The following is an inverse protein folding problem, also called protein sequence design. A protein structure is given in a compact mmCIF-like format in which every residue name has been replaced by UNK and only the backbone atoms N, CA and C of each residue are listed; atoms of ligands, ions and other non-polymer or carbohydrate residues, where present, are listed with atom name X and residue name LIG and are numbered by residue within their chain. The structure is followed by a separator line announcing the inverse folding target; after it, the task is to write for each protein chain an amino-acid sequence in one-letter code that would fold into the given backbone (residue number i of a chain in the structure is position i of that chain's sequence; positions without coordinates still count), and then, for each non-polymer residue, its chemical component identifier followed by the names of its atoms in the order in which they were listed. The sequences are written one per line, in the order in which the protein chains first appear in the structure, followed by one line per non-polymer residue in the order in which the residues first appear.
data_IF_085442003498
#
_entry.id   IF_085442003498
#
_cell.length_a   1.000
_cell.length_b   1.000
_cell.length_c   1.000
_cell.angle_alpha   90.00
_cell.angle_beta   90.00
_cell.angle_gamma   90.00
#
_symmetry.space_group_name_H-M   'P 1'
#
loop_
_entity.id
_entity.type
_entity.pdbx_description
1 polymer ?
#
# COMPACT_ATOMS: atom_id res chain seq x y z
N UNK A 1 -36.98 48.66 -43.15
CA UNK A 1 -36.72 47.68 -42.65
C UNK A 1 -35.67 47.74 -43.77
N UNK A 2 -34.21 46.57 -43.18
CA UNK A 2 -33.52 46.44 -43.67
C UNK A 2 -33.51 45.39 -44.84
N UNK A 3 -32.44 45.31 -45.95
CA UNK A 3 -32.12 44.55 -46.97
C UNK A 3 -30.69 43.51 -46.60
N UNK A 4 -31.14 42.52 -46.64
CA UNK A 4 -30.24 41.45 -46.63
C UNK A 4 -28.90 41.52 -47.17
N UNK A 5 -27.84 41.18 -46.45
CA UNK A 5 -26.79 40.83 -46.98
C UNK A 5 -25.98 39.30 -47.09
N UNK A 6 -26.08 39.13 -48.66
CA UNK A 6 -25.73 37.48 -48.33
C UNK A 6 -24.34 36.72 -47.94
N UNK A 7 -24.04 35.68 -47.51
CA UNK A 7 -23.05 34.58 -47.95
C UNK A 7 -21.78 34.82 -46.85
N UNK A 8 -21.54 34.78 -46.24
CA UNK A 8 -20.41 33.71 -46.44
C UNK A 8 -20.58 32.29 -45.10
N UNK A 9 -20.08 30.98 -45.76
CA UNK A 9 -19.37 29.94 -44.99
C UNK A 9 -20.48 28.94 -44.46
N UNK A 10 -20.77 27.90 -44.49
CA UNK A 10 -20.48 26.84 -44.08
C UNK A 10 -19.28 26.66 -42.77
N UNK A 11 -20.11 25.96 -41.79
CA UNK A 11 -19.07 25.24 -40.93
C UNK A 11 -19.54 23.97 -40.52
N UNK A 12 -20.24 23.10 -40.46
CA UNK A 12 -20.23 21.91 -39.67
C UNK A 12 -20.48 22.05 -38.04
N UNK A 13 -21.66 21.93 -37.29
CA UNK A 13 -21.57 21.28 -36.40
C UNK A 13 -20.84 19.13 -36.64
N UNK A 14 -19.95 19.24 -35.38
CA UNK A 14 -19.18 18.11 -35.96
C UNK A 14 -19.33 17.66 -34.13
N UNK A 15 -19.99 17.05 -33.68
CA UNK A 15 -19.79 16.59 -32.01
C UNK A 15 -18.48 16.07 -32.36
N UNK A 16 -17.60 16.75 -31.37
CA UNK A 16 -16.08 15.24 -30.66
C UNK A 16 -16.20 15.77 -29.56
N UNK A 17 -17.25 15.21 -28.75
CA UNK A 17 -16.64 14.59 -27.27
C UNK A 17 -15.50 13.67 -27.48
N UNK A 18 -14.20 14.70 -27.55
CA UNK A 18 -12.88 14.64 -27.91
C UNK A 18 -11.88 14.47 -26.74
N UNK A 19 -12.07 13.06 -25.54
CA UNK A 19 -10.87 13.34 -24.46
C UNK A 19 -11.70 13.80 -23.36
N UNK A 20 -11.87 12.82 -22.39
CA UNK A 20 -11.96 12.69 -20.99
C UNK A 20 -10.34 12.38 -21.13
N UNK A 21 -9.37 13.42 -21.19
CA UNK A 21 -7.82 13.33 -21.05
C UNK A 21 -8.39 13.04 -19.31
N UNK A 22 -8.21 12.39 -18.81
CA UNK A 22 -7.40 11.71 -17.36
C UNK A 22 -6.37 11.91 -17.69
N UNK A 23 -5.59 13.51 -17.52
CA UNK A 23 -4.45 13.76 -17.12
C UNK A 23 -3.38 12.87 -16.88
N UNK A 24 -2.44 10.98 -17.41
CA UNK A 24 -1.49 10.84 -17.36
C UNK A 24 -0.95 11.71 -16.16
N UNK A 25 -0.83 11.32 -14.84
CA UNK A 25 -0.45 12.53 -13.92
C UNK A 25 0.97 11.66 -14.03
N UNK A 26 2.15 12.17 -14.97
CA UNK A 26 2.96 11.51 -14.80
C UNK A 26 4.05 12.57 -13.51
N UNK A 27 4.75 11.86 -12.68
CA UNK A 27 4.78 11.91 -11.36
C UNK A 27 6.18 13.09 -11.94
N UNK A 28 6.13 14.20 -11.38
CA UNK A 28 7.62 15.16 -11.34
C UNK A 28 9.26 14.40 -11.45
N UNK A 29 9.77 14.53 -12.36
CA UNK A 29 10.93 14.07 -12.71
C UNK A 29 12.19 14.50 -11.31
N UNK A 30 12.06 15.66 -11.10
CA UNK A 30 13.07 15.44 -9.97
C UNK A 30 12.71 15.30 -8.39
N UNK A 31 11.32 15.03 -8.48
CA UNK A 31 10.77 14.00 -7.45
C UNK A 31 11.33 12.56 -7.35
N UNK A 32 10.76 11.81 -8.90
CA UNK A 32 11.32 10.77 -9.05
C UNK A 32 13.04 10.49 -8.87
N UNK A 33 13.77 11.38 -8.96
CA UNK A 33 15.25 11.60 -9.11
C UNK A 33 15.59 11.66 -7.44
N UNK A 34 15.17 12.10 -6.81
CA UNK A 34 15.12 12.85 -4.91
C UNK A 34 14.67 11.61 -4.76
N UNK A 35 13.93 10.59 -4.84
CA UNK A 35 13.21 9.17 -4.39
C UNK A 35 14.73 8.13 -4.50
N UNK A 36 15.19 7.81 -6.00
CA UNK A 36 16.36 7.27 -6.15
C UNK A 36 17.14 7.72 -5.55
N UNK A 37 17.88 8.74 -4.86
CA UNK A 37 18.82 8.87 -4.18
C UNK A 37 18.92 8.58 -2.86
N UNK A 38 17.47 9.22 -2.22
CA UNK A 38 17.00 7.76 -1.03
C UNK A 38 16.97 6.63 -0.92
N UNK A 39 16.56 6.05 -2.31
CA UNK A 39 16.98 4.15 -2.02
C UNK A 39 18.19 3.84 -2.47
N UNK A 40 19.02 4.60 -2.60
CA UNK A 40 20.65 4.12 -2.85
C UNK A 40 20.84 3.97 -1.14
N UNK A 41 20.47 4.62 0.16
CA UNK A 41 20.67 4.97 0.83
C UNK A 41 20.01 4.19 2.19
N UNK A 42 18.96 2.91 0.88
CA UNK A 42 18.44 1.56 1.81
C UNK A 42 19.90 0.63 2.53
N UNK A 43 21.12 0.80 1.56
CA UNK A 43 21.82 -0.09 2.03
C UNK A 43 22.57 0.19 3.31
N UNK A 44 22.35 1.44 4.05
CA UNK A 44 22.40 1.48 5.31
C UNK A 44 21.24 2.32 6.12
N UNK A 45 20.56 1.14 5.90
CA UNK A 45 19.50 1.52 6.52
C UNK A 45 19.17 1.59 8.32
N UNK A 46 20.07 0.61 8.40
CA UNK A 46 20.40 0.86 10.40
C UNK A 46 21.40 1.91 10.81
N UNK A 47 21.71 2.54 9.97
CA UNK A 47 22.49 3.96 10.35
C UNK A 47 21.62 4.80 10.45
N UNK A 48 21.48 5.64 11.67
CA UNK A 48 20.32 6.48 11.96
C UNK A 48 20.61 7.76 11.24
N UNK A 49 21.76 8.21 11.13
CA UNK A 49 21.76 9.70 10.00
C UNK A 49 22.05 9.40 8.76
N UNK A 50 22.34 8.07 8.20
CA UNK A 50 21.59 7.56 6.66
C UNK A 50 20.02 7.59 6.54
N UNK A 51 19.10 7.04 7.65
CA UNK A 51 17.93 6.83 7.50
C UNK A 51 17.25 8.22 7.38
N UNK A 52 17.84 9.10 8.06
CA UNK A 52 17.67 10.60 8.29
C UNK A 52 17.77 11.14 7.10
N UNK A 53 18.97 10.91 6.25
CA UNK A 53 18.98 11.77 5.45
C UNK A 53 18.44 11.33 4.50
N UNK A 54 17.69 10.01 4.02
CA UNK A 54 16.53 9.46 3.04
C UNK A 54 15.28 10.13 3.17
N UNK A 55 15.03 10.02 4.55
CA UNK A 55 13.76 10.65 4.50
C UNK A 55 13.76 12.61 4.56
N UNK A 56 14.76 12.77 4.67
CA UNK A 56 15.26 14.36 4.12
C UNK A 56 15.20 14.59 2.76
N UNK A 57 15.42 13.64 1.64
CA UNK A 57 15.39 13.32 0.33
C UNK A 57 14.01 13.24 -0.43
N UNK A 58 13.20 12.00 0.63
CA UNK A 58 11.93 11.82 0.58
C UNK A 58 10.68 13.06 1.09
N UNK A 59 11.01 13.46 1.84
CA UNK A 59 10.27 14.48 1.91
C UNK A 59 10.38 16.06 1.39
N UNK A 60 11.63 16.29 0.46
CA UNK A 60 11.55 17.12 -1.17
C UNK A 60 10.99 16.43 -1.87
N UNK A 61 11.03 15.21 -2.68
CA UNK A 61 10.66 14.51 -3.46
C UNK A 61 8.77 14.63 -3.29
N UNK A 62 8.56 14.63 -2.14
CA UNK A 62 7.01 14.88 -1.96
C UNK A 62 7.08 16.43 -1.58
N UNK A 63 7.16 16.90 -1.79
CA UNK A 63 7.08 18.32 -1.40
C UNK A 63 6.60 19.16 -3.22
N UNK A 64 7.70 18.11 -3.91
CA UNK A 64 7.45 18.65 -5.32
C UNK A 64 6.37 18.16 -5.89
N UNK A 65 6.21 16.45 -5.23
CA UNK A 65 4.95 15.88 -5.99
C UNK A 65 4.40 15.21 -4.58
N UNK A 66 3.39 15.83 -4.43
CA UNK A 66 2.37 15.70 -3.57
C UNK A 66 1.84 14.04 -2.85
N UNK A 67 1.80 13.95 -4.70
CA UNK A 67 0.89 12.40 -4.96
C UNK A 67 1.63 11.78 -5.19
N UNK A 68 2.74 11.95 -5.08
CA UNK A 68 4.11 10.69 -5.60
C UNK A 68 3.99 9.59 -4.37
N UNK A 69 3.20 8.63 -4.80
CA UNK A 69 2.58 7.64 -3.94
C UNK A 69 4.58 6.77 -3.66
N UNK A 70 5.22 6.10 -4.42
CA UNK A 70 6.92 6.00 -4.43
C UNK A 70 7.48 6.48 -3.22
N UNK A 71 7.38 7.82 -3.16
CA UNK A 71 7.83 9.43 -2.48
C UNK A 71 7.47 8.78 -0.98
N UNK A 72 6.11 8.46 -0.65
CA UNK A 72 5.53 8.45 0.40
C UNK A 72 5.57 7.38 1.18
N UNK A 73 5.66 5.87 -0.25
CA UNK A 73 6.14 4.57 0.52
C UNK A 73 7.07 4.56 1.18
N UNK A 74 8.68 5.10 0.22
CA UNK A 74 9.50 4.60 0.48
C UNK A 74 10.06 5.20 1.58
N UNK A 75 9.02 6.32 2.41
CA UNK A 75 9.45 7.18 3.51
C UNK A 75 8.73 6.22 4.77
N UNK A 76 7.78 5.47 4.34
CA UNK A 76 7.36 4.71 5.38
C UNK A 76 8.23 3.91 6.08
N UNK A 77 9.04 3.04 4.81
CA UNK A 77 10.39 1.99 5.24
C UNK A 77 11.32 2.79 6.15
N UNK A 78 11.78 3.78 6.00
CA UNK A 78 12.77 4.74 7.25
C UNK A 78 11.72 4.85 8.13
N UNK A 79 10.98 5.57 8.17
CA UNK A 79 10.38 6.03 9.37
C UNK A 79 10.11 4.73 10.50
N UNK A 80 9.36 3.54 9.74
CA UNK A 80 9.59 2.38 10.43
C UNK A 80 11.42 1.50 10.95
N UNK A 81 12.06 1.81 10.32
CA UNK A 81 13.18 1.74 11.07
C UNK A 81 13.81 2.64 11.83
N UNK A 82 13.79 3.80 11.90
CA UNK A 82 13.70 4.78 13.05
C UNK A 82 12.60 4.89 13.99
N UNK A 83 12.25 3.73 14.12
CA UNK A 83 10.61 3.80 15.00
C UNK A 83 10.02 4.51 15.04
N UNK A 84 9.86 5.66 14.45
CA UNK A 84 8.94 6.90 13.92
C UNK A 84 7.55 6.69 13.95
N UNK A 85 6.97 5.61 14.70
CA UNK A 85 5.40 5.31 14.07
C UNK A 85 4.16 6.82 13.83
N UNK A 86 4.51 7.72 14.82
CA UNK A 86 3.45 8.35 14.49
C UNK A 86 3.78 9.03 13.06
N UNK A 87 4.61 8.72 12.83
CA UNK A 87 4.94 9.94 11.33
C UNK A 87 4.43 8.66 10.24
N UNK A 88 4.74 7.05 10.56
CA UNK A 88 4.62 6.35 9.36
C UNK A 88 3.01 6.06 9.55
N UNK A 89 2.26 6.34 10.86
CA UNK A 89 0.99 6.57 10.53
C UNK A 89 0.62 7.63 9.85
N UNK A 90 0.93 9.08 9.30
CA UNK A 90 0.51 9.51 8.76
C UNK A 90 0.73 9.44 7.25
N UNK A 91 2.23 8.97 7.19
CA UNK A 91 2.62 8.45 5.65
C UNK A 91 1.71 7.49 5.07
N UNK A 92 1.61 6.37 6.16
CA UNK A 92 0.22 5.31 5.65
C UNK A 92 -0.92 5.50 5.49
N UNK A 93 -1.47 7.03 6.18
CA UNK A 93 -2.95 7.48 5.61
C UNK A 93 -3.56 8.11 4.29
N UNK A 94 -1.90 8.80 3.88
CA UNK A 94 -1.64 9.73 2.64
C UNK A 94 -1.35 8.39 1.41
N UNK A 95 -0.74 7.34 1.86
CA UNK A 95 -0.98 6.29 0.68
C UNK A 95 -1.94 5.77 0.55
N UNK A 96 -2.98 5.49 1.92
CA UNK A 96 -4.29 5.10 1.74
C UNK A 96 -5.52 6.46 0.77
N UNK A 97 -5.21 7.28 1.29
CA UNK A 97 -5.47 8.54 0.52
C UNK A 97 -5.65 8.47 -1.28
N UNK A 98 -4.34 8.32 -1.42
CA UNK A 98 -3.95 7.77 -2.94
C UNK A 98 -3.78 6.74 -3.70
N UNK A 99 -4.11 5.49 -2.65
CA UNK A 99 -4.95 3.78 -3.40
C UNK A 99 -6.05 3.51 -2.35
N UNK A 100 -7.07 3.72 -2.05
CA UNK A 100 -8.11 3.81 -1.03
C UNK A 100 -8.50 2.14 -1.17
N UNK A 101 -8.31 1.32 -2.05
CA UNK A 101 -8.27 0.12 -1.54
C UNK A 101 -7.03 -1.00 -1.86
N UNK A 102 -6.45 -0.43 -1.06
CA UNK A 102 -5.05 -1.13 -0.99
C UNK A 102 -5.31 -1.95 -0.14
N UNK A 103 -5.10 -2.93 0.23
CA UNK A 103 -5.81 -3.57 1.53
C UNK A 103 -4.20 -4.26 2.10
N UNK A 104 -3.08 -3.81 2.13
CA UNK A 104 -1.76 -3.87 2.14
C UNK A 104 -1.71 -2.74 2.95
N UNK A 105 -2.06 -1.81 2.76
CA UNK A 105 -1.64 -0.24 3.23
C UNK A 105 -2.66 -0.52 4.64
N UNK A 106 -3.61 -0.78 4.47
CA UNK A 106 -4.59 -0.78 6.13
C UNK A 106 -3.89 -1.92 6.70
N UNK A 107 -3.66 -3.09 6.27
CA UNK A 107 -2.64 -4.26 6.92
C UNK A 107 -1.73 -3.33 7.35
N UNK A 108 -0.84 -2.60 7.02
CA UNK A 108 0.63 -2.27 7.06
C UNK A 108 -0.06 -0.72 8.16
N UNK A 109 -1.45 -0.21 7.98
CA UNK A 109 -2.05 1.08 9.16
C UNK A 109 -2.14 0.16 10.31
N UNK A 110 -2.69 -0.37 10.10
CA UNK A 110 -3.70 -1.72 11.65
C UNK A 110 -2.12 -2.23 12.62
N UNK A 111 -0.82 -2.33 11.76
CA UNK A 111 0.60 -2.62 12.44
C UNK A 111 1.05 -1.58 13.33
N UNK A 112 0.61 -0.44 12.76
CA UNK A 112 1.66 1.11 13.00
C UNK A 112 0.49 0.94 14.38
N UNK A 113 -0.73 1.33 14.35
CA UNK A 113 -1.71 1.60 15.15
C UNK A 113 -1.33 0.82 16.46
N UNK A 114 -1.18 -0.36 16.08
CA UNK A 114 -0.36 -1.62 17.60
C UNK A 114 0.62 -0.97 17.63
N UNK A 115 1.49 -0.08 16.60
CA UNK A 115 2.87 -0.24 17.52
C UNK A 115 2.98 1.65 18.56
N UNK A 116 2.04 1.88 18.21
CA UNK A 116 1.49 3.11 19.20
C UNK A 116 0.76 3.20 20.44
N UNK A 117 0.12 1.79 20.49
CA UNK A 117 -0.99 1.01 21.33
C UNK A 117 -2.68 1.70 21.33
N UNK A 118 -2.91 1.94 19.93
CA UNK A 118 -4.29 2.52 19.54
C UNK A 118 -4.42 1.36 19.02
N UNK A 119 -5.46 0.31 19.98
CA UNK A 119 -5.83 -0.83 19.83
C UNK A 119 -7.14 -0.18 18.92
N UNK A 120 -7.80 0.58 19.01
CA UNK A 120 -9.32 0.49 18.41
C UNK A 120 -9.38 1.11 16.84
N UNK A 121 -8.78 1.93 16.46
CA UNK A 121 -7.91 2.47 15.48
C UNK A 121 -7.18 1.02 14.78
N UNK A 122 -6.21 0.27 15.30
CA UNK A 122 -6.07 -1.01 13.99
C UNK A 122 -6.57 -1.74 14.27
N UNK A 123 -7.98 -1.86 15.18
CA UNK A 123 -8.70 -3.24 14.60
C UNK A 123 -9.83 -2.54 13.39
N UNK A 124 -10.00 -1.15 13.39
CA UNK A 124 -10.30 -0.76 12.49
C UNK A 124 -9.59 -0.85 11.26
N UNK A 125 -8.28 -0.57 11.08
CA UNK A 125 -7.41 -1.10 9.81
C UNK A 125 -7.79 -2.43 9.91
N UNK A 126 -7.19 -3.52 10.17
CA UNK A 126 -7.60 -4.76 10.43
C UNK A 126 -8.39 -5.07 9.48
N UNK A 127 -9.79 -4.85 9.80
CA UNK A 127 -11.46 -4.81 9.51
C UNK A 127 -11.54 -4.27 8.16
N UNK A 128 -11.19 -2.99 7.80
CA UNK A 128 -10.89 -2.86 6.56
C UNK A 128 -9.68 -3.14 5.20
N UNK A 129 -8.91 -3.55 5.38
CA UNK A 129 -7.76 -4.68 5.23
C UNK A 129 -8.60 -6.22 4.86
N UNK A 130 -9.22 -6.49 5.66
CA UNK A 130 -9.92 -8.11 5.74
C UNK A 130 -11.24 -8.05 4.82
N UNK A 131 -11.76 -6.74 4.50
CA UNK A 131 -13.03 -6.57 3.73
C UNK A 131 -12.46 -6.58 2.40
N UNK A 132 -11.35 -5.82 2.36
CA UNK A 132 -10.95 -5.40 0.92
C UNK A 132 -10.57 -6.97 0.31
N UNK A 133 -9.40 -7.53 1.00
CA UNK A 133 -9.30 -9.18 0.38
C UNK A 133 -9.78 -10.23 0.24
N UNK A 134 -11.24 -9.96 0.99
CA UNK A 134 -12.44 -10.91 1.02
C UNK A 134 -13.45 -10.67 -0.49
N UNK A 135 -13.55 -9.50 -0.15
CA UNK A 135 -14.28 -8.26 -1.84
C UNK A 135 -13.45 -8.86 -2.91
N UNK A 136 -12.11 -8.39 -2.92
CA UNK A 136 -11.39 -9.10 -3.94
C UNK A 136 -11.20 -10.88 -4.00
N UNK A 137 -11.05 -11.58 -3.19
CA UNK A 137 -11.07 -13.34 -3.65
C UNK A 137 -12.24 -13.64 -4.28
N UNK A 138 -13.77 -13.19 -3.50
CA UNK A 138 -15.00 -13.55 -3.94
C UNK A 138 -15.30 -13.77 -5.65
N UNK A 139 -14.03 -12.66 -5.91
CA UNK A 139 -14.46 -12.45 -7.29
C UNK A 139 -13.68 -13.33 -8.54
N UNK A 140 -12.20 -12.99 -7.87
CA UNK A 140 -10.89 -13.63 -8.61
C UNK A 140 -10.88 -14.99 -8.85
N UNK A 141 -10.23 -15.14 -9.78
CA UNK A 141 -10.05 -16.94 -10.07
C UNK A 141 -8.78 -17.06 -9.03
N UNK A 142 -9.24 -18.68 -8.63
CA UNK A 142 -8.00 -19.03 -7.48
C UNK A 142 -6.76 -19.54 -8.55
N UNK A 143 -6.81 -19.16 -9.77
CA UNK A 143 -5.43 -19.68 -10.43
C UNK A 143 -4.46 -17.70 -10.91
N UNK A 144 -5.24 -17.22 -10.26
CA UNK A 144 -4.60 -16.22 -10.37
C UNK A 144 -3.65 -15.89 -9.62
N UNK A 145 -2.21 -15.22 -10.04
CA UNK A 145 -0.93 -15.25 -9.28
C UNK A 145 -0.89 -14.53 -7.67
N UNK A 146 -1.91 -13.50 -7.79
CA UNK A 146 -1.93 -12.62 -6.34
C UNK A 146 -3.01 -13.31 -5.36
N UNK A 147 -3.66 -14.50 -5.99
CA UNK A 147 -4.71 -15.36 -4.91
C UNK A 147 -3.83 -15.36 -3.74
N UNK A 148 -2.76 -16.39 -3.75
CA UNK A 148 -1.98 -16.53 -2.35
C UNK A 148 -1.74 -15.55 -1.55
N UNK A 149 -0.85 -14.55 -2.11
CA UNK A 149 -0.97 -13.30 -1.32
C UNK A 149 -2.25 -12.61 -0.27
N UNK A 150 -2.90 -12.69 -1.44
CA UNK A 150 -4.58 -12.15 -0.50
C UNK A 150 -4.86 -13.06 0.46
N UNK A 151 -4.34 -14.35 0.06
CA UNK A 151 -5.14 -15.40 1.37
C UNK A 151 -4.19 -14.74 2.09
N UNK A 152 -2.90 -14.93 2.30
CA UNK A 152 -1.99 -14.55 3.05
C UNK A 152 -2.06 -13.39 4.18
N UNK A 153 -2.37 -12.64 3.23
CA UNK A 153 -2.98 -11.31 4.00
C UNK A 153 -4.13 -11.15 4.69
N UNK A 154 -5.81 -11.98 4.30
CA UNK A 154 -6.37 -12.41 4.51
C UNK A 154 -6.63 -13.27 6.01
N UNK A 155 -5.36 -14.20 6.05
CA UNK A 155 -4.77 -15.10 7.18
C UNK A 155 -4.38 -13.75 8.40
N UNK A 156 -3.21 -13.28 8.07
CA UNK A 156 -3.08 -11.75 9.04
C UNK A 156 -3.96 -11.18 9.50
N UNK A 157 -4.88 -10.58 9.01
CA UNK A 157 -5.76 -9.85 9.25
C UNK A 157 -6.57 -10.74 10.39
N UNK A 158 -6.96 -11.94 9.88
CA UNK A 158 -7.92 -12.82 10.85
C UNK A 158 -7.06 -13.03 12.13
N UNK A 159 -5.38 -13.23 12.47
CA UNK A 159 -4.85 -13.18 13.53
C UNK A 159 -4.93 -12.00 14.06
N UNK A 160 -4.76 -11.06 13.36
CA UNK A 160 -4.60 -9.81 13.89
C UNK A 160 -5.83 -9.68 14.49
N UNK A 161 -7.39 -10.00 14.42
CA UNK A 161 -8.86 -9.62 14.68
C UNK A 161 -8.57 -10.74 15.61
N UNK A 162 -7.86 -12.06 15.97
CA UNK A 162 -8.22 -12.87 17.11
C UNK A 162 -9.21 -13.88 16.76
N UNK A 163 -9.28 -13.96 14.81
CA UNK A 163 -9.73 -15.13 14.69
C UNK A 163 -9.06 -16.53 14.24
N UNK A 164 -8.13 -16.93 15.26
CA UNK A 164 -6.95 -18.14 14.67
C UNK A 164 -7.40 -18.89 14.20
N UNK A 165 -8.54 -19.65 14.64
CA UNK A 165 -8.63 -20.63 13.90
C UNK A 165 -8.86 -21.01 12.44
N UNK A 166 -9.78 -19.86 12.03
CA UNK A 166 -10.23 -19.54 10.52
C UNK A 166 -9.01 -19.07 9.77
N UNK A 167 -8.13 -18.18 10.43
CA UNK A 167 -6.57 -18.13 9.73
C UNK A 167 -5.70 -19.19 9.44
N UNK A 168 -5.67 -19.82 10.48
CA UNK A 168 -4.81 -21.38 9.88
C UNK A 168 -5.95 -22.53 9.34
N UNK A 169 -6.79 -22.66 9.36
CA UNK A 169 -7.30 -22.90 7.83
C UNK A 169 -7.24 -22.86 6.65
N UNK A 170 -7.12 -21.54 6.78
CA UNK A 170 -6.56 -21.06 5.37
C UNK A 170 -4.79 -21.16 4.84
N UNK A 171 -4.10 -21.07 6.21
CA UNK A 171 -2.60 -21.20 5.90
C UNK A 171 -2.41 -22.49 5.79
N UNK A 172 -2.89 -23.51 6.29
CA UNK A 172 -2.61 -25.02 6.07
C UNK A 172 -3.11 -25.46 4.90
N UNK A 173 -4.17 -24.72 4.04
CA UNK A 173 -4.58 -25.34 2.60
C UNK A 173 -4.01 -24.60 1.87
N UNK A 174 -3.17 -22.91 2.07
CA UNK A 174 -1.71 -22.65 1.23
C UNK A 174 -0.68 -23.58 1.30
N UNK A 175 -0.51 -23.87 2.60
CA UNK A 175 0.85 -25.16 2.82
C UNK A 175 0.79 -26.38 2.21
N UNK A 176 -0.25 -26.79 2.27
CA UNK A 176 -0.93 -28.42 1.66
C UNK A 176 -1.00 -27.99 -0.28
N UNK A 177 -0.99 -27.01 -0.35
CA UNK A 177 -0.81 -27.22 -1.81
C UNK A 177 0.15 -26.16 -2.70
N UNK A 178 0.95 -25.98 -1.70
CA UNK A 178 2.25 -25.14 -2.17
C UNK A 178 3.22 -26.11 -2.60
N UNK A 179 4.15 -26.00 -3.68
CA UNK A 179 5.41 -26.97 -4.28
C UNK A 179 6.34 -26.48 -3.75
N UNK A 180 6.49 -25.39 -3.90
CA UNK A 180 7.61 -24.33 -3.83
C UNK A 180 7.74 -24.30 -1.88
N UNK A 181 9.15 -24.59 -1.79
CA UNK A 181 9.37 -24.55 -0.37
C UNK A 181 9.83 -23.28 0.39
N UNK A 182 9.95 -22.44 -0.11
CA UNK A 182 10.30 -21.17 0.16
C UNK A 182 8.89 -20.58 0.69
N UNK A 183 8.05 -20.72 -0.16
CA UNK A 183 6.54 -20.46 0.24
C UNK A 183 6.03 -20.93 1.29
N UNK A 184 6.31 -22.42 1.15
CA UNK A 184 5.79 -23.02 2.43
C UNK A 184 6.27 -22.61 3.61
N UNK A 185 7.63 -22.34 3.90
CA UNK A 185 8.30 -21.91 4.79
C UNK A 185 7.66 -20.83 5.16
N UNK A 186 7.44 -19.71 4.09
CA UNK A 186 6.75 -18.08 4.50
C UNK A 186 4.88 -18.47 5.41
N UNK A 187 4.64 -19.70 5.15
CA UNK A 187 3.26 -19.97 5.38
C UNK A 187 3.70 -20.15 6.95
N UNK A 188 4.49 -21.22 7.05
CA UNK A 188 4.94 -21.84 8.57
C UNK A 188 5.50 -20.74 9.50
N UNK A 189 5.43 -19.06 8.99
CA UNK A 189 6.26 -18.36 9.98
C UNK A 189 4.65 -17.73 10.51
N UNK A 190 3.96 -17.67 10.04
CA UNK A 190 2.39 -17.67 10.45
C UNK A 190 1.71 -18.85 10.82
N UNK A 191 1.86 -19.91 10.81
CA UNK A 191 1.06 -20.91 11.58
C UNK A 191 0.70 -21.03 12.91
N UNK A 192 -0.43 -21.04 13.59
CA UNK A 192 -0.48 -21.39 14.90
C UNK A 192 0.30 -20.13 15.80
N UNK A 193 1.03 -18.75 15.18
CA UNK A 193 1.16 -17.95 15.97
C UNK A 193 0.18 -16.63 16.73
N UNK A 194 0.48 -16.64 17.58
CA UNK A 194 -0.85 -15.06 18.16
C UNK A 194 -0.41 -14.06 17.43
N UNK A 195 -0.96 -12.84 17.64
CA UNK A 195 -0.90 -11.53 17.36
C UNK A 195 -0.01 -11.15 17.71
N UNK A 196 0.29 -11.34 18.90
CA UNK A 196 1.61 -10.51 19.07
C UNK A 196 3.12 -11.68 18.85
N UNK A 197 2.94 -13.12 19.17
CA UNK A 197 4.24 -13.63 18.15
C UNK A 197 4.71 -12.63 16.45
N UNK A 198 3.63 -12.89 15.84
CA UNK A 198 3.21 -12.44 14.51
C UNK A 198 3.63 -10.69 14.65
N UNK A 199 3.33 -10.10 15.11
CA UNK A 199 3.90 -8.45 15.73
C UNK A 199 5.42 -8.47 15.76
N UNK A 200 6.00 -9.21 16.86
CA UNK A 200 6.88 -9.19 17.03
C UNK A 200 8.19 -9.79 15.58
N UNK A 201 7.38 -10.83 14.86
CA UNK A 201 8.13 -11.14 14.12
C UNK A 201 8.41 -10.41 12.93
N UNK A 202 7.08 -9.62 12.91
CA UNK A 202 7.42 -8.48 11.49
C UNK A 202 7.68 -6.88 12.13
N UNK A 203 8.57 -7.01 13.57
CA UNK A 203 9.30 -5.93 14.03
C UNK A 203 10.46 -6.18 14.06
N UNK A 204 11.28 -7.21 12.98
CA UNK A 204 12.52 -7.36 12.98
C UNK A 204 13.64 -7.83 14.35
N UNK A 205 12.76 -7.82 15.73
CA UNK A 205 13.71 -8.38 16.81
C UNK A 205 13.31 -9.81 16.56
N UNK A 206 14.86 -9.97 16.44
CA UNK A 206 15.48 -11.23 17.19
C UNK A 206 16.85 -11.14 17.52
#
# INVERSE_FOLDING_TARGET
MTTLKFIKTFLLIALYSCGQHSAKNTVDPAAVELNYKAMTLVAFIDNADSSKKAISLLNKATIIDSNYFLGHYNKLLFFNQLKQFDKAVLTVNKLIQLRPSAHDLYLTGGILYERIGDTVSSKQYFTKSLTICTTVLDTMSVTNRDNDMLLTNKAANLIMLGYQQQANEILKKLYDNQTDEELKLNTLLMMNKSKKQLLEFWSGNQ
#
